data_IF_217767482908
#
_entry.id   IF_217767482908
#
_cell.length_a   1.000
_cell.length_b   1.000
_cell.length_c   1.000
_cell.angle_alpha   90.00
_cell.angle_beta   90.00
_cell.angle_gamma   90.00
#
_symmetry.space_group_name_H-M   'P 1'
#
loop_
_entity.id
_entity.type
_entity.pdbx_description
1 polymer ?
#
# COMPACT_ATOMS: atom_id res chain seq x y z
N UNK A 1 -12.18 32.37 -37.66
CA UNK A 1 -11.06 32.11 -36.61
C UNK A 1 -11.75 31.23 -35.34
N UNK A 2 -11.23 29.78 -35.56
CA UNK A 2 -12.08 28.51 -34.65
C UNK A 2 -11.30 28.77 -33.44
N UNK A 3 -11.58 29.25 -32.23
CA UNK A 3 -11.23 28.71 -30.79
C UNK A 3 -12.28 27.48 -30.17
N UNK A 4 -11.71 26.46 -30.22
CA UNK A 4 -12.86 24.88 -30.15
C UNK A 4 -11.39 24.66 -29.05
N UNK A 5 -11.50 24.84 -28.10
CA UNK A 5 -11.88 23.75 -26.99
C UNK A 5 -11.86 24.05 -25.53
N UNK A 6 -12.96 23.21 -25.10
CA UNK A 6 -13.66 23.09 -23.82
C UNK A 6 -12.92 22.06 -22.95
N UNK A 7 -12.80 21.89 -21.96
CA UNK A 7 -12.38 20.68 -21.15
C UNK A 7 -11.24 19.99 -20.81
N UNK A 8 -11.13 20.59 -19.29
CA UNK A 8 -10.51 18.71 -18.71
C UNK A 8 -10.87 19.07 -17.53
N UNK A 9 -11.78 18.69 -16.39
CA UNK A 9 -12.65 18.09 -15.20
C UNK A 9 -11.36 16.87 -15.42
N UNK A 10 -10.94 16.66 -14.00
CA UNK A 10 -10.45 15.02 -13.99
C UNK A 10 -10.02 15.34 -12.41
N UNK A 11 -10.95 14.73 -11.35
CA UNK A 11 -10.97 13.50 -10.25
C UNK A 11 -9.78 13.20 -10.15
N UNK A 12 -8.97 12.84 -8.83
CA UNK A 12 -9.39 11.95 -8.10
C UNK A 12 -9.36 11.93 -6.64
N UNK A 13 -10.03 11.08 -5.43
CA UNK A 13 -9.60 11.04 -4.11
C UNK A 13 -8.38 10.17 -4.19
N UNK A 14 -7.48 10.71 -3.33
CA UNK A 14 -6.26 10.23 -3.72
C UNK A 14 -6.17 9.25 -2.38
N UNK A 15 -6.04 7.96 -2.91
CA UNK A 15 -6.14 6.95 -2.27
C UNK A 15 -5.23 6.74 -0.96
N UNK A 16 -5.53 7.13 0.31
CA UNK A 16 -4.47 7.18 1.43
C UNK A 16 -4.15 5.38 2.16
N UNK A 17 -3.11 5.04 2.68
CA UNK A 17 -2.78 3.81 3.15
C UNK A 17 -2.43 4.67 4.87
N UNK A 18 -3.14 4.31 5.50
CA UNK A 18 -2.90 4.89 7.13
C UNK A 18 -2.04 3.83 7.75
N UNK A 19 -0.77 3.99 8.19
CA UNK A 19 0.04 2.77 8.80
C UNK A 19 -0.18 4.17 10.36
N UNK A 20 -0.51 2.96 11.26
CA UNK A 20 -0.33 3.27 12.84
C UNK A 20 0.71 2.66 13.61
N UNK A 21 1.40 3.48 14.49
CA UNK A 21 2.24 2.43 15.17
C UNK A 21 1.73 2.73 16.77
N UNK A 22 1.27 1.95 17.36
CA UNK A 22 0.56 1.43 18.43
C UNK A 22 0.77 0.14 19.45
N UNK A 23 0.76 0.19 20.66
CA UNK A 23 0.96 -0.82 21.20
C UNK A 23 -0.29 -1.78 21.06
N UNK A 24 0.12 -3.12 21.32
CA UNK A 24 -0.94 -4.44 20.43
C UNK A 24 -2.13 -4.65 21.26
N UNK A 25 -1.82 -4.05 23.10
CA UNK A 25 -3.11 -4.79 23.82
C UNK A 25 -3.70 -2.91 23.31
N UNK A 26 -3.55 -1.91 23.24
CA UNK A 26 -4.60 -0.60 22.65
C UNK A 26 -5.40 -1.48 21.36
N UNK A 27 -4.45 -1.88 20.46
CA UNK A 27 -5.30 -2.11 19.49
C UNK A 27 -6.75 -3.96 19.76
N UNK A 28 -5.89 -4.27 20.94
CA UNK A 28 -7.36 -5.35 21.39
C UNK A 28 -8.36 -4.65 21.84
N UNK A 29 -7.81 -3.29 22.80
CA UNK A 29 -9.30 -3.00 23.33
C UNK A 29 -9.79 -2.16 22.39
N UNK A 30 -9.58 -1.46 21.46
CA UNK A 30 -10.37 -0.65 20.17
C UNK A 30 -11.00 -1.34 19.56
N UNK A 31 -10.75 -2.74 19.62
CA UNK A 31 -11.37 -3.66 18.87
C UNK A 31 -12.52 -4.48 19.65
N UNK A 32 -12.12 -5.25 20.99
CA UNK A 32 -13.32 -4.94 21.71
C UNK A 32 -14.04 -4.38 21.98
N UNK A 33 -13.64 -3.05 22.24
CA UNK A 33 -15.31 -1.48 22.17
C UNK A 33 -15.73 -1.77 20.61
N UNK A 34 -15.18 -1.72 19.88
CA UNK A 34 -16.00 -1.72 18.68
C UNK A 34 -16.91 -2.71 18.24
N UNK A 35 -16.60 -3.84 18.41
CA UNK A 35 -17.46 -4.89 18.49
C UNK A 35 -18.52 -4.88 19.52
N UNK A 36 -18.49 -4.07 20.89
CA UNK A 36 -19.83 -4.05 21.75
C UNK A 36 -20.51 -2.73 21.17
N UNK A 37 -20.14 -1.73 20.38
CA UNK A 37 -20.17 -0.91 19.57
C UNK A 37 -21.64 -1.41 18.79
N UNK A 38 -20.94 -2.06 17.43
CA UNK A 38 -22.06 -2.93 16.26
C UNK A 38 -22.96 -3.68 17.20
N UNK A 39 -22.57 -4.17 18.13
CA UNK A 39 -23.89 -5.60 18.86
C UNK A 39 -24.54 -4.26 19.18
N UNK A 40 -24.46 -2.98 19.46
CA UNK A 40 -25.67 -2.52 20.07
C UNK A 40 -26.40 -1.88 19.02
N UNK A 41 -26.24 -1.85 17.89
CA UNK A 41 -26.56 -1.33 16.98
C UNK A 41 -26.06 0.37 16.12
N UNK A 42 -24.79 0.52 17.22
CA UNK A 42 -24.14 1.70 17.08
C UNK A 42 -23.66 1.73 15.30
N UNK A 43 -23.61 2.91 14.95
CA UNK A 43 -22.95 2.66 13.53
C UNK A 43 -21.06 3.18 14.28
N UNK A 44 -20.23 2.83 13.43
CA UNK A 44 -18.93 2.68 13.46
C UNK A 44 -18.41 2.76 11.79
N UNK A 45 -17.61 3.87 11.52
CA UNK A 45 -16.32 4.02 10.77
C UNK A 45 -15.76 2.90 10.33
N UNK A 46 -15.66 2.53 9.14
CA UNK A 46 -14.86 0.94 9.12
C UNK A 46 -12.91 2.10 8.83
N UNK A 47 -12.31 1.94 9.58
CA UNK A 47 -10.82 2.35 9.37
C UNK A 47 -10.47 1.20 8.53
N UNK A 48 -9.74 1.43 7.81
CA UNK A 48 -8.57 0.23 7.12
C UNK A 48 -7.36 0.81 7.00
N UNK A 49 -7.29 0.09 8.07
CA UNK A 49 -5.04 0.60 8.41
C UNK A 49 -4.50 -0.02 8.89
N UNK A 50 -3.01 -0.61 8.46
CA UNK A 50 -2.41 -1.33 8.63
C UNK A 50 -1.60 -0.83 10.31
N UNK A 51 -1.67 -1.93 11.18
CA UNK A 51 -1.36 -1.09 12.59
C UNK A 51 0.28 -1.80 12.66
N UNK A 52 1.41 -1.22 13.49
CA UNK A 52 2.54 -2.16 13.88
C UNK A 52 2.36 -1.64 15.24
N UNK A 53 2.96 -2.95 15.84
CA UNK A 53 3.33 -2.81 17.25
C UNK A 53 4.71 -1.94 17.63
N UNK A 54 5.51 -1.45 17.05
CA UNK A 54 6.25 -0.52 17.12
C UNK A 54 7.05 0.43 16.02
N UNK A 55 7.78 1.14 16.24
CA UNK A 55 8.54 2.20 15.28
C UNK A 55 9.53 1.10 14.62
N UNK A 56 10.28 0.13 15.45
CA UNK A 56 11.00 -0.57 14.64
C UNK A 56 10.29 -1.18 13.66
N UNK A 57 9.14 -2.08 14.06
CA UNK A 57 8.52 -2.92 12.98
C UNK A 57 7.97 -2.13 12.02
N UNK A 58 7.79 -1.29 12.17
CA UNK A 58 7.31 -0.20 10.94
C UNK A 58 8.95 -0.15 9.72
N UNK A 59 9.99 0.62 11.06
CA UNK A 59 11.17 0.72 9.94
C UNK A 59 11.92 -0.93 9.28
N UNK A 60 10.96 -2.05 9.51
CA UNK A 60 11.74 -2.98 9.09
C UNK A 60 10.67 -4.01 8.03
N UNK A 61 9.61 -2.76 7.68
CA UNK A 61 8.81 -2.61 6.50
C UNK A 61 8.96 -1.92 5.29
N UNK A 62 9.03 -0.50 5.77
CA UNK A 62 9.16 0.63 5.80
C UNK A 62 10.79 0.95 4.94
N UNK A 63 11.54 0.17 4.21
CA UNK A 63 12.77 1.21 4.65
C UNK A 63 13.12 2.01 3.18
N UNK A 64 14.34 2.49 3.39
CA UNK A 64 14.33 3.74 2.11
C UNK A 64 13.94 3.09 1.01
N UNK A 65 14.49 1.83 0.37
CA UNK A 65 14.88 1.06 -1.17
C UNK A 65 13.51 0.45 -1.31
N UNK A 66 12.73 0.12 0.17
CA UNK A 66 11.07 -0.32 -0.86
C UNK A 66 10.40 0.98 -0.46
N UNK A 67 10.26 2.04 -0.21
CA UNK A 67 9.66 3.21 -0.25
C UNK A 67 9.89 3.58 -1.81
N UNK A 68 11.14 3.48 -2.03
CA UNK A 68 11.69 3.35 -4.05
C UNK A 68 11.03 2.35 -4.78
N UNK A 69 10.90 1.40 -3.84
CA UNK A 69 10.08 0.49 -4.89
C UNK A 69 8.65 0.56 -5.06
N UNK A 70 8.15 1.02 -3.90
CA UNK A 70 6.86 1.47 -4.05
C UNK A 70 6.33 2.89 -5.10
N UNK A 71 7.15 3.49 -5.31
CA UNK A 71 7.00 4.96 -5.96
C UNK A 71 7.65 4.62 -7.51
N UNK A 72 8.36 3.85 -7.50
CA UNK A 72 8.58 2.99 -9.09
C UNK A 72 7.61 2.64 -9.88
N UNK A 73 6.66 1.44 -8.91
CA UNK A 73 6.06 0.44 -9.13
C UNK A 73 4.54 1.36 -9.55
N UNK A 74 4.56 2.37 -8.61
CA UNK A 74 3.37 3.58 -8.83
C UNK A 74 3.51 3.99 -10.14
N UNK A 75 4.74 5.01 -10.62
CA UNK A 75 5.11 5.91 -11.52
C UNK A 75 5.53 4.73 -12.82
N UNK A 76 5.82 4.01 -13.09
CA UNK A 76 6.65 3.27 -14.49
C UNK A 76 5.37 1.90 -14.58
N UNK A 77 4.63 1.64 -13.82
CA UNK A 77 3.72 0.81 -13.87
C UNK A 77 3.91 -0.55 -14.64
N UNK A 78 5.40 -1.23 -14.02
CA UNK A 78 5.59 -2.29 -14.93
C UNK A 78 4.85 -3.33 -15.00
N UNK A 79 4.34 -4.19 -15.82
CA UNK A 79 4.00 -5.38 -16.16
C UNK A 79 4.80 -6.48 -16.21
N UNK A 80 5.93 -6.91 -15.21
CA UNK A 80 6.40 -7.77 -14.62
C UNK A 80 7.20 -7.77 -13.18
N UNK A 81 7.72 -8.71 -12.25
CA UNK A 81 8.56 -8.43 -11.38
C UNK A 81 10.46 -8.33 -12.35
N UNK A 82 10.78 -8.79 -12.93
CA UNK A 82 11.58 -8.56 -13.91
C UNK A 82 11.85 -7.23 -14.66
N UNK A 83 10.70 -6.59 -14.89
CA UNK A 83 10.91 -5.61 -15.88
C UNK A 83 10.89 -4.46 -14.36
N UNK A 84 10.40 -4.34 -13.56
CA UNK A 84 10.77 -4.06 -12.48
C UNK A 84 11.95 -3.76 -11.73
N UNK A 85 12.68 -5.18 -11.67
CA UNK A 85 14.25 -5.36 -11.54
C UNK A 85 14.55 -4.31 -12.83
N UNK A 86 14.43 -3.80 -13.62
CA UNK A 86 15.47 -3.47 -14.56
C UNK A 86 15.29 -1.79 -14.08
N UNK A 87 13.92 -1.37 -14.10
CA UNK A 87 13.64 0.02 -13.38
C UNK A 87 14.80 0.69 -12.24
N UNK A 88 14.41 -0.35 -11.54
CA UNK A 88 15.39 -0.43 -10.09
C UNK A 88 16.86 -0.33 -10.66
N UNK A 89 17.55 -0.75 -11.50
CA UNK A 89 18.93 -1.51 -11.82
C UNK A 89 18.99 -1.88 -10.59
N UNK A 90 18.33 -3.25 -9.93
CA UNK A 90 18.67 -4.32 -9.39
C UNK A 90 18.54 -5.21 -9.22
N UNK A 91 19.34 -6.47 -8.56
CA UNK A 91 19.24 -7.70 -8.99
C UNK A 91 17.74 -8.53 -8.66
N UNK A 92 17.26 -9.40 -9.40
CA UNK A 92 15.69 -9.60 -9.36
C UNK A 92 15.49 -10.80 -7.98
N UNK A 93 16.50 -11.07 -7.64
CA UNK A 93 16.50 -11.39 -5.70
C UNK A 93 16.18 -10.68 -4.83
N UNK A 94 16.60 -9.85 -4.84
CA UNK A 94 16.20 -8.41 -3.94
C UNK A 94 15.12 -8.20 -4.07
N UNK A 95 14.65 -7.66 -5.27
CA UNK A 95 14.00 -7.02 -5.25
C UNK A 95 12.18 -8.61 -5.29
N UNK A 96 12.41 -9.37 -5.28
CA UNK A 96 11.36 -10.20 -5.00
C UNK A 96 11.44 -10.39 -3.44
N UNK A 97 12.68 -10.58 -2.70
CA UNK A 97 12.46 -10.29 -1.40
C UNK A 97 11.44 -8.90 -1.01
N UNK A 98 12.23 -7.74 -1.33
CA UNK A 98 11.38 -6.63 -0.64
C UNK A 98 9.79 -6.88 -1.33
N UNK A 99 9.52 -7.14 -2.41
CA UNK A 99 8.25 -7.70 -2.87
C UNK A 99 7.70 -8.27 -1.91
N UNK A 100 8.16 -9.44 -1.20
CA UNK A 100 7.05 -10.46 -0.21
C UNK A 100 6.95 -9.43 0.85
N UNK A 101 8.32 -8.60 1.54
CA UNK A 101 7.96 -8.10 2.54
C UNK A 101 6.73 -7.13 2.42
N UNK A 102 6.86 -6.23 1.40
CA UNK A 102 5.06 -5.49 1.11
C UNK A 102 3.95 -6.44 0.55
N UNK A 103 4.39 -7.49 0.08
CA UNK A 103 2.84 -7.86 0.31
C UNK A 103 2.35 -8.65 1.51
N UNK A 104 2.98 -9.21 2.28
CA UNK A 104 2.92 -9.55 3.74
C UNK A 104 2.44 -8.56 4.32
N UNK A 105 2.47 -7.47 4.22
CA UNK A 105 1.86 -5.84 4.67
C UNK A 105 0.79 -5.65 3.92
N UNK A 106 0.62 -5.86 2.96
CA UNK A 106 -0.47 -5.24 1.99
C UNK A 106 -0.28 -3.66 1.48
N UNK A 107 1.04 -3.36 1.42
CA UNK A 107 1.48 -2.65 0.89
C UNK A 107 1.25 -2.73 -0.49
N UNK A 108 1.17 -3.75 -1.29
CA UNK A 108 1.41 -4.16 -2.35
C UNK A 108 0.68 -5.64 -2.64
N UNK A 109 0.18 -5.39 -4.04
CA UNK A 109 -0.51 -6.63 -4.67
C UNK A 109 0.09 -7.21 -6.02
N UNK A 110 -0.22 -8.05 -6.04
CA UNK A 110 -0.44 -8.78 -7.46
C UNK A 110 -1.10 -9.41 -8.77
N UNK A 111 -1.00 -8.68 -9.47
CA UNK A 111 -1.92 -9.36 -10.64
C UNK A 111 -1.61 -10.47 -11.20
N UNK A 112 -2.04 -11.57 -11.15
CA UNK A 112 -1.29 -12.80 -11.80
C UNK A 112 -1.69 -12.63 -13.97
N UNK A 113 -1.52 -12.41 -14.49
CA UNK A 113 -1.24 -12.76 -15.70
C UNK A 113 -0.98 -13.98 -16.80
N UNK A 114 -1.40 -14.55 -17.77
CA UNK A 114 -0.88 -16.01 -18.04
C UNK A 114 -1.70 -15.58 -19.55
N UNK A 115 -0.30 -15.21 -20.62
CA UNK A 115 -0.93 -14.92 -21.91
C UNK A 115 0.48 -15.47 -23.10
N UNK A 116 0.80 -17.14 -22.18
CA UNK A 116 1.38 -18.06 -22.53
C UNK A 116 2.41 -18.51 -21.66
N UNK A 117 3.21 -17.19 -21.07
CA UNK A 117 3.91 -17.30 -19.69
C UNK A 117 3.39 -16.79 -18.83
N UNK A 118 3.46 -17.31 -17.76
CA UNK A 118 3.13 -16.92 -16.49
C UNK A 118 3.90 -15.71 -16.01
N UNK A 119 2.94 -14.47 -15.58
CA UNK A 119 3.96 -13.29 -15.03
C UNK A 119 3.11 -12.29 -14.14
N UNK A 120 3.52 -11.75 -12.92
CA UNK A 120 3.05 -11.29 -11.62
C UNK A 120 3.37 -9.70 -11.96
N UNK A 121 2.00 -8.81 -12.20
CA UNK A 121 2.71 -7.93 -12.25
C UNK A 121 2.29 -7.03 -10.66
N UNK A 122 3.07 -6.18 -9.91
CA UNK A 122 2.66 -5.69 -8.87
C UNK A 122 2.31 -4.53 -8.94
N UNK A 123 1.40 -3.81 -8.27
CA UNK A 123 0.44 -2.94 -7.95
C UNK A 123 0.85 -2.47 -6.85
N UNK A 124 0.60 -1.22 -6.69
CA UNK A 124 0.06 0.26 -5.45
C UNK A 124 -0.99 0.15 -5.68
N UNK A 125 -2.16 0.10 -4.36
CA UNK A 125 -3.44 0.49 -4.49
C UNK A 125 -3.43 2.08 -3.95
N UNK A 126 -2.90 2.92 -3.46
CA UNK A 126 -2.73 3.91 -2.92
C UNK A 126 -1.89 4.61 -3.27
N UNK A 127 -1.84 6.10 -3.35
CA UNK A 127 -0.59 7.69 -3.73
C UNK A 127 -0.11 8.06 -2.62
N UNK A 128 -0.39 8.04 -1.46
CA UNK A 128 -0.10 8.88 0.28
C UNK A 128 -0.17 7.40 0.95
N UNK A 129 0.96 7.74 1.79
CA UNK A 129 1.07 6.65 3.02
C UNK A 129 1.19 7.93 4.31
N UNK A 130 0.35 7.34 4.87
CA UNK A 130 0.28 8.70 5.82
C UNK A 130 0.11 7.99 7.26
N UNK A 131 1.96 8.23 8.49
CA UNK A 131 2.13 7.40 9.40
C UNK A 131 1.74 7.94 10.51
N UNK A 132 0.66 7.38 11.55
CA UNK A 132 0.51 8.00 12.97
C UNK A 132 1.29 6.92 13.48
N UNK A 133 1.51 7.99 15.25
CA UNK A 133 2.66 7.70 15.73
C UNK A 133 1.76 7.62 17.18
N UNK A 134 1.41 6.92 17.58
CA UNK A 134 0.51 6.90 18.96
C UNK A 134 1.08 6.75 20.30
N UNK A 135 1.73 8.01 21.00
CA UNK A 135 2.66 7.85 22.38
C UNK A 135 1.43 7.87 23.48
#
# INVERSE_FOLDING_TARGET
MMDRMTHKKVHDKSKIVELTVRPTREVLKDFATTLRKVRKGQKVESRVGISFESIDGLRKVLTRRRLELLSIVKREKPQSVYELSKFLKRDLKSVNTDLKVLEENDLIEFKRVNDGRQRLIPKVSFDNIKITVEV
#
